data_IF_253089182203
#
_entry.id   IF_253089182203
#
_cell.length_a   1.000
_cell.length_b   1.000
_cell.length_c   1.000
_cell.angle_alpha   90.00
_cell.angle_beta   90.00
_cell.angle_gamma   90.00
#
_symmetry.space_group_name_H-M   'P 1'
#
loop_
_entity.id
_entity.type
_entity.pdbx_description
1 polymer ?
#
# COMPACT_ATOMS: atom_id res chain seq x y z
N UNK A 1 9.04 -36.41 28.48
CA UNK A 1 9.81 -35.95 26.67
C UNK A 1 9.04 -34.65 26.63
N UNK A 2 9.75 -33.55 26.58
CA UNK A 2 9.21 -32.04 26.44
C UNK A 2 9.60 -31.23 25.53
N UNK A 3 8.76 -31.17 24.21
CA UNK A 3 9.06 -30.81 23.06
C UNK A 3 8.77 -28.96 23.07
N UNK A 4 9.83 -28.40 23.53
CA UNK A 4 9.63 -27.14 23.72
C UNK A 4 9.81 -26.45 22.18
N UNK A 5 8.81 -26.19 22.06
CA UNK A 5 9.03 -25.15 20.70
C UNK A 5 9.61 -23.99 20.27
N UNK A 6 10.89 -24.17 19.44
CA UNK A 6 11.83 -22.68 19.62
C UNK A 6 11.18 -21.70 18.94
N UNK A 7 10.62 -20.87 19.92
CA UNK A 7 10.02 -19.75 19.26
C UNK A 7 11.15 -18.79 18.25
N UNK A 8 11.32 -18.21 16.96
CA UNK A 8 12.29 -17.45 16.56
C UNK A 8 11.82 -16.45 17.08
N UNK A 9 13.17 -16.01 17.73
CA UNK A 9 13.59 -14.64 17.65
C UNK A 9 13.65 -13.70 16.49
N UNK A 10 12.52 -12.48 16.85
CA UNK A 10 12.52 -11.81 15.46
C UNK A 10 13.85 -10.90 15.89
N UNK A 11 14.54 -11.25 14.60
CA UNK A 11 15.92 -10.50 14.31
C UNK A 11 15.67 -9.37 14.03
N UNK A 12 15.99 -7.99 14.34
CA UNK A 12 15.84 -6.67 14.22
C UNK A 12 16.50 -6.85 12.63
N UNK A 13 15.47 -5.92 11.41
CA UNK A 13 15.37 -6.15 10.18
C UNK A 13 16.68 -5.45 9.83
N UNK A 14 17.33 -5.97 9.03
CA UNK A 14 19.13 -5.13 8.57
C UNK A 14 19.18 -4.01 7.94
N UNK A 15 19.97 -3.10 7.89
CA UNK A 15 19.80 -2.32 7.73
C UNK A 15 19.49 -1.79 6.13
N UNK A 16 18.20 -0.89 5.76
CA UNK A 16 17.51 -0.93 4.67
C UNK A 16 18.15 -0.36 3.56
N UNK A 17 19.61 -0.17 3.18
CA UNK A 17 20.55 0.13 2.48
C UNK A 17 21.14 -1.00 2.63
N UNK A 18 21.27 -2.35 2.65
CA UNK A 18 21.95 -3.57 2.55
C UNK A 18 21.40 -3.43 1.21
N UNK A 19 22.27 -4.24 -0.13
CA UNK A 19 22.00 -4.28 -1.45
C UNK A 19 21.05 -5.34 -1.82
N UNK A 20 21.14 -6.19 -0.96
CA UNK A 20 20.43 -7.50 -0.57
C UNK A 20 18.93 -7.15 -0.55
N UNK A 21 18.62 -6.00 -0.05
CA UNK A 21 16.75 -5.76 0.10
C UNK A 21 16.66 -4.62 -1.12
N UNK A 22 15.91 -5.51 -1.88
CA UNK A 22 14.79 -4.52 -3.02
C UNK A 22 13.87 -3.67 -2.82
N UNK A 23 13.90 -2.77 -3.93
CA UNK A 23 13.11 -1.34 -3.52
C UNK A 23 11.78 -1.81 -3.17
N UNK A 24 11.04 -2.82 -3.43
CA UNK A 24 9.45 -3.96 -2.92
C UNK A 24 9.55 -4.26 -1.78
N UNK A 25 10.82 -4.89 -1.30
CA UNK A 25 10.96 -4.98 -0.12
C UNK A 25 11.00 -4.04 0.92
N UNK A 26 11.62 -2.79 0.76
CA UNK A 26 11.84 -1.89 1.40
C UNK A 26 10.51 -1.20 1.54
N UNK A 27 9.58 -1.43 0.34
CA UNK A 27 7.96 -0.51 0.34
C UNK A 27 7.66 -1.69 1.43
N UNK A 28 7.67 -3.18 1.59
CA UNK A 28 6.83 -3.95 2.52
C UNK A 28 7.52 -3.41 4.71
N UNK A 29 8.63 -3.52 4.29
CA UNK A 29 9.27 -3.29 5.26
C UNK A 29 8.79 -1.61 6.20
N UNK A 30 8.34 -0.85 5.11
CA UNK A 30 8.01 0.07 5.77
C UNK A 30 6.45 0.40 6.08
N UNK A 31 5.45 -0.98 5.48
CA UNK A 31 4.17 -0.99 5.58
C UNK A 31 4.08 -0.76 7.31
N UNK A 32 2.98 0.17 7.94
CA UNK A 32 2.58 0.01 8.90
C UNK A 32 1.01 0.25 8.92
N UNK A 33 0.28 -0.33 10.31
CA UNK A 33 -1.39 -0.02 9.87
C UNK A 33 -2.20 0.93 9.97
N UNK A 34 -2.86 1.54 8.79
CA UNK A 34 -3.57 2.49 8.23
C UNK A 34 -2.95 2.95 7.04
N UNK A 35 -1.73 2.18 6.12
CA UNK A 35 -1.44 2.08 4.88
C UNK A 35 -1.82 1.69 3.90
N UNK A 36 -2.13 1.24 2.67
CA UNK A 36 -2.05 0.81 1.31
C UNK A 36 -1.15 0.37 0.67
N UNK A 37 -1.31 -0.61 0.58
CA UNK A 37 -0.02 -2.05 0.16
C UNK A 37 -0.60 -2.47 -0.92
N UNK A 38 -0.25 -2.49 -1.84
CA UNK A 38 -0.66 -3.21 -3.33
C UNK A 38 0.63 -3.67 -4.39
N UNK A 39 1.13 -4.91 -3.95
CA UNK A 39 1.92 -6.07 -5.13
C UNK A 39 0.94 -6.22 -5.99
N UNK A 40 1.92 -5.73 -7.28
CA UNK A 40 0.89 -6.75 -8.65
C UNK A 40 2.67 -7.29 -9.44
N UNK A 41 2.03 -8.03 -10.88
CA UNK A 41 2.94 -8.39 -11.51
C UNK A 41 3.79 -7.19 -12.13
N UNK A 42 3.10 -6.40 -12.48
CA UNK A 42 3.69 -4.77 -12.67
C UNK A 42 4.13 -3.68 -12.09
N UNK A 43 4.12 -3.94 -10.64
CA UNK A 43 4.84 -2.99 -9.74
C UNK A 43 4.49 -3.00 -8.20
N UNK A 44 4.77 -2.57 -7.31
CA UNK A 44 4.50 -2.77 -5.60
C UNK A 44 4.20 -1.04 -5.79
N UNK A 45 3.18 -0.73 -4.86
CA UNK A 45 2.98 0.94 -4.33
C UNK A 45 2.58 0.26 -2.44
N UNK A 46 3.59 1.41 -2.19
CA UNK A 46 2.95 1.70 -0.81
C UNK A 46 2.63 3.15 -0.29
N UNK A 47 1.22 3.43 -0.66
CA UNK A 47 0.75 4.53 0.15
C UNK A 47 0.36 5.11 1.51
N UNK A 48 0.45 6.30 1.77
CA UNK A 48 0.86 6.63 3.43
C UNK A 48 -0.64 7.57 3.69
N UNK A 49 -0.84 7.90 4.93
CA UNK A 49 -1.86 8.42 5.44
C UNK A 49 -3.32 8.52 4.79
N UNK A 50 -4.38 8.80 6.20
CA UNK A 50 -5.35 8.57 5.50
C UNK A 50 -6.35 9.25 4.20
N UNK A 51 -5.62 9.96 4.22
CA UNK A 51 -5.47 10.94 2.55
C UNK A 51 -7.11 11.92 2.57
N UNK A 52 -7.45 12.07 1.44
CA UNK A 52 -8.62 13.00 1.45
C UNK A 52 -9.99 11.63 0.68
N UNK A 53 -10.77 11.42 2.22
CA UNK A 53 -11.90 9.82 1.71
C UNK A 53 -12.60 10.56 0.34
N UNK A 54 -12.68 9.43 -0.30
CA UNK A 54 -13.66 9.73 -0.71
C UNK A 54 -15.39 9.72 -0.46
N UNK A 55 -16.19 10.79 -0.25
CA UNK A 55 -17.37 10.72 0.30
C UNK A 55 -18.88 9.55 0.17
N UNK A 56 -19.56 9.15 0.99
CA UNK A 56 -20.49 8.26 0.25
C UNK A 56 -21.28 9.39 0.12
N UNK A 57 -21.84 9.35 -0.69
CA UNK A 57 -23.40 10.28 -0.89
C UNK A 57 -24.09 9.90 -2.21
N UNK A 58 -25.24 10.17 -2.63
CA UNK A 58 -26.23 10.16 -3.74
C UNK A 58 -25.32 10.34 -5.06
N UNK A 59 -24.19 10.27 -5.21
CA UNK A 59 -23.43 10.60 -6.45
C UNK A 59 -22.79 9.39 -6.84
N UNK A 60 -22.71 9.04 -8.03
CA UNK A 60 -22.40 7.64 -8.53
C UNK A 60 -21.02 7.66 -8.50
N UNK A 61 -20.32 7.04 -7.93
CA UNK A 61 -19.31 6.61 -7.46
C UNK A 61 -18.04 7.23 -8.46
N UNK A 62 -18.13 6.66 -9.58
CA UNK A 62 -17.10 7.86 -10.80
C UNK A 62 -17.06 9.46 -10.42
N UNK A 63 -18.32 9.80 -10.29
CA UNK A 63 -18.39 11.02 -9.92
C UNK A 63 -17.50 11.76 -8.92
N UNK A 64 -17.73 10.80 -7.82
CA UNK A 64 -17.13 10.99 -6.30
C UNK A 64 -15.89 10.60 -6.35
N UNK A 65 -15.27 9.55 -7.26
CA UNK A 65 -13.87 9.74 -7.33
C UNK A 65 -12.98 10.86 -7.95
N UNK A 66 -13.85 10.97 -9.48
CA UNK A 66 -13.38 12.38 -10.00
C UNK A 66 -13.56 13.81 -9.24
N UNK A 67 -14.27 13.94 -8.76
CA UNK A 67 -14.16 15.11 -7.76
C UNK A 67 -12.96 15.49 -6.32
N UNK A 68 -12.50 13.81 -6.03
CA UNK A 68 -11.16 13.99 -5.37
C UNK A 68 -10.33 13.76 -5.59
N UNK A 69 -10.49 13.28 -6.90
CA UNK A 69 -8.45 13.52 -7.60
C UNK A 69 -9.00 14.59 -7.95
N UNK A 70 -9.82 15.76 -8.70
CA UNK A 70 -9.44 16.59 -9.04
C UNK A 70 -9.35 17.90 -7.78
N UNK A 71 -9.67 17.53 -6.56
CA UNK A 71 -9.14 18.15 -5.50
C UNK A 71 -7.92 18.34 -4.97
N UNK A 72 -7.69 17.07 -5.10
CA UNK A 72 -5.96 17.05 -5.34
C UNK A 72 -4.79 17.01 -5.93
N UNK A 73 -5.28 17.10 -7.25
CA UNK A 73 -4.60 18.01 -8.13
C UNK A 73 -4.63 20.03 -7.67
N UNK A 74 -5.92 20.21 -7.61
CA UNK A 74 -5.74 21.60 -7.18
C UNK A 74 -5.56 21.68 -5.77
N UNK A 75 -4.89 21.27 -4.89
CA UNK A 75 -4.36 21.14 -3.81
C UNK A 75 -2.50 20.85 -4.11
N UNK A 76 -2.40 20.77 -5.21
CA UNK A 76 -0.72 20.65 -5.55
C UNK A 76 -0.18 19.27 -6.30
N UNK A 77 -1.20 18.42 -5.54
CA UNK A 77 -0.95 16.54 -6.06
C UNK A 77 -0.48 16.65 -7.32
N UNK A 78 0.42 16.17 -7.96
CA UNK A 78 1.04 16.00 -9.20
C UNK A 78 0.15 14.73 -9.82
N UNK A 79 0.37 13.65 -9.39
CA UNK A 79 -0.20 12.41 -9.61
C UNK A 79 -0.80 11.62 -8.89
N UNK A 80 -2.45 12.46 -8.12
CA UNK A 80 -2.95 11.46 -7.46
C UNK A 80 -3.63 10.51 -7.83
N UNK A 81 -3.80 9.68 -6.86
CA UNK A 81 -4.44 7.96 -7.46
C UNK A 81 -5.69 7.85 -6.09
N UNK A 82 -6.71 6.67 -6.24
CA UNK A 82 -7.53 6.21 -5.35
C UNK A 82 -7.26 5.13 -4.81
N UNK A 83 -7.04 4.93 -3.67
CA UNK A 83 -6.29 3.26 -3.18
C UNK A 83 -7.85 3.06 -2.03
N UNK A 84 -8.22 1.27 -2.11
CA UNK A 84 -8.88 1.04 -0.98
C UNK A 84 -9.70 -0.25 -1.67
N UNK A 85 -11.06 -0.31 -1.05
CA UNK A 85 -11.51 -1.09 -1.67
C UNK A 85 -13.09 -0.85 -1.34
N UNK A 86 -14.13 -1.56 -2.39
CA UNK A 86 -15.53 -1.48 -2.86
C UNK A 86 -15.81 -2.84 -2.01
N UNK A 87 -16.90 -2.65 -0.99
CA UNK A 87 -17.40 -3.75 -0.34
C UNK A 87 -18.66 -4.30 -1.84
N UNK A 88 -18.64 -5.83 -1.34
CA UNK A 88 -19.76 -6.33 -1.95
C UNK A 88 -21.37 -6.05 -2.09
N UNK A 89 -21.33 -5.39 -1.18
CA UNK A 89 -22.96 -4.68 -0.96
C UNK A 89 -22.53 -3.40 -1.46
N UNK A 90 -23.31 -3.00 -2.95
CA UNK A 90 -23.13 -2.05 -3.54
C UNK A 90 -24.14 -0.64 -2.90
N UNK A 91 -24.42 -1.18 -1.80
CA UNK A 91 -25.15 -0.58 -1.26
C UNK A 91 -24.61 0.42 0.17
N UNK A 92 -23.55 -0.58 0.65
CA UNK A 92 -22.59 -0.10 1.74
C UNK A 92 -21.57 1.01 1.62
N UNK A 93 -20.51 1.73 2.25
CA UNK A 93 -19.50 3.01 1.66
C UNK A 93 -18.68 2.27 1.09
N UNK A 94 -18.24 2.44 -0.09
CA UNK A 94 -16.75 2.07 -0.55
C UNK A 94 -15.64 3.11 0.46
N UNK A 95 -14.79 2.42 0.93
CA UNK A 95 -13.70 2.78 1.92
C UNK A 95 -12.33 3.06 0.75
N UNK A 96 -12.44 4.06 0.29
CA UNK A 96 -11.28 4.58 -0.90
C UNK A 96 -11.20 6.19 -0.26
N UNK A 97 -10.05 6.38 -0.44
CA UNK A 97 -8.94 7.64 -0.34
C UNK A 97 -8.10 7.93 -1.12
N UNK A 98 -7.88 8.92 -1.59
CA UNK A 98 -6.06 9.81 -1.93
C UNK A 98 -5.54 9.74 -0.95
N UNK A 99 -4.56 9.10 -1.13
CA UNK A 99 -2.92 9.00 0.16
C UNK A 99 -2.37 10.23 -0.08
N UNK A 100 -2.05 10.85 1.17
CA UNK A 100 -0.78 11.70 1.14
C UNK A 100 0.62 11.58 -0.15
N UNK A 101 0.73 10.71 0.47
CA UNK A 101 2.14 10.30 -0.30
C UNK A 101 2.12 8.68 -1.50
N UNK A 102 2.55 8.29 -2.17
CA UNK A 102 2.80 7.20 -2.85
C UNK A 102 4.01 6.99 -3.40
N UNK A 103 4.34 5.64 -3.01
CA UNK A 103 5.62 5.16 -3.42
C UNK A 103 5.69 4.35 -4.23
N UNK A 104 6.20 4.41 -5.19
CA UNK A 104 6.83 3.13 -6.38
C UNK A 104 7.68 1.88 -6.17
N UNK A 105 7.85 1.04 -6.58
CA UNK A 105 8.77 0.05 -6.82
C UNK A 105 8.77 -1.06 -7.98
N UNK A 106 9.44 -1.52 -8.74
CA UNK A 106 9.04 -3.08 -9.51
C UNK A 106 8.27 -4.17 -9.47
N UNK A 107 8.05 -4.77 -9.50
CA UNK A 107 6.91 -6.09 -8.83
C UNK A 107 8.12 -6.99 -7.96
N UNK A 108 7.16 -7.09 -6.64
CA UNK A 108 7.56 -7.79 -5.62
C UNK A 108 8.19 -9.26 -6.11
N UNK A 109 7.91 -9.83 -6.89
CA UNK A 109 7.98 -11.34 -7.18
C UNK A 109 9.40 -11.09 -7.99
N UNK A 110 10.32 -10.00 -8.44
CA UNK A 110 11.88 -10.00 -9.13
C UNK A 110 12.31 -8.88 -7.90
N UNK A 111 12.27 -8.70 -6.61
CA UNK A 111 12.82 -8.42 -5.68
C UNK A 111 14.09 -9.49 -5.03
N UNK A 112 15.00 -8.78 -5.39
CA UNK A 112 16.55 -9.65 -4.63
C UNK A 112 16.20 -11.16 -3.98
N UNK A 113 15.66 -10.68 -2.72
CA UNK A 113 15.05 -11.74 -1.57
C UNK A 113 14.46 -13.11 -1.96
N UNK A 114 14.10 -12.80 -3.05
CA UNK A 114 13.17 -14.18 -3.78
C UNK A 114 14.16 -14.99 -4.54
N UNK A 115 15.58 -14.89 -4.22
CA UNK A 115 16.55 -15.66 -5.21
C UNK A 115 18.29 -16.01 -3.58
N UNK A 116 17.43 -15.61 -2.45
CA UNK A 116 17.96 -16.40 -1.52
C UNK A 116 18.07 -17.65 -0.77
N UNK A 117 18.46 -18.48 -0.59
CA UNK A 117 18.26 -19.59 -0.16
C UNK A 117 17.58 -19.83 1.22
N UNK A 118 16.32 -20.56 1.61
CA UNK A 118 15.31 -20.97 2.62
C UNK A 118 16.46 -21.24 4.04
#
# INVERSE_FOLDING_TARGET
MSTASQVATHTAPADPAHPAVGAATSLLDAYTPGDHFLATPGRTLLARGPGRHVPHDERPLTARVGATLAAAVAAGQESPVVMGAIPFDHTAPAALSVPDAVRCAPPLASDPLIALPA
#
